data_IF_906928082898
#
_entry.id   IF_906928082898
#
_cell.length_a   1.000
_cell.length_b   1.000
_cell.length_c   1.000
_cell.angle_alpha   90.00
_cell.angle_beta   90.00
_cell.angle_gamma   90.00
#
_symmetry.space_group_name_H-M   'P 1'
#
loop_
_entity.id
_entity.type
_entity.pdbx_description
1 polymer ?
#
# COMPACT_ATOMS: atom_id res chain seq x y z
N UNK A 1 36.68 -11.91 15.25
CA UNK A 1 35.68 -12.94 15.83
C UNK A 1 34.19 -12.50 15.88
N UNK A 2 33.31 -12.86 15.64
CA UNK A 2 32.86 -14.23 15.04
C UNK A 2 31.56 -13.50 14.12
N UNK A 3 32.27 -14.23 13.05
CA UNK A 3 31.19 -13.83 11.75
C UNK A 3 30.04 -14.74 12.36
N UNK A 4 29.01 -14.94 12.76
CA UNK A 4 27.74 -15.31 12.75
C UNK A 4 27.22 -15.82 10.88
N UNK A 5 27.61 -16.56 10.46
CA UNK A 5 26.92 -17.36 9.27
C UNK A 5 25.41 -17.86 9.61
N UNK A 6 24.65 -16.87 9.87
CA UNK A 6 23.27 -16.81 9.69
C UNK A 6 23.19 -17.65 8.34
N UNK A 7 22.82 -19.11 8.28
CA UNK A 7 21.98 -19.31 6.85
C UNK A 7 21.22 -18.64 6.51
N UNK A 8 21.28 -17.92 5.19
CA UNK A 8 20.83 -16.89 4.31
C UNK A 8 18.86 -17.37 4.66
N UNK A 9 18.80 -18.32 3.82
CA UNK A 9 17.95 -19.15 3.82
C UNK A 9 16.57 -19.49 4.65
N UNK A 10 16.90 -19.11 6.02
CA UNK A 10 15.74 -19.20 7.22
C UNK A 10 15.36 -18.07 7.43
N UNK A 11 15.53 -16.65 6.85
CA UNK A 11 14.58 -15.78 7.20
C UNK A 11 14.05 -14.84 6.09
N UNK A 12 12.79 -15.32 5.55
CA UNK A 12 11.61 -14.94 4.81
C UNK A 12 12.09 -13.31 5.28
N UNK A 13 13.15 -12.78 4.93
CA UNK A 13 12.72 -10.79 5.16
C UNK A 13 11.47 -10.33 4.23
N UNK A 14 10.57 -9.41 5.38
CA UNK A 14 9.43 -8.79 4.94
C UNK A 14 10.08 -7.65 4.22
N UNK A 15 9.17 -7.03 3.42
CA UNK A 15 9.21 -5.47 3.27
C UNK A 15 8.61 -4.79 4.27
N UNK A 16 9.01 -4.07 4.54
CA UNK A 16 8.40 -3.44 5.93
C UNK A 16 8.81 -1.96 5.84
N UNK A 17 7.54 -1.15 6.04
CA UNK A 17 7.19 0.09 6.89
C UNK A 17 6.74 0.19 7.84
N UNK A 18 6.97 1.48 8.97
CA UNK A 18 6.38 2.11 9.49
C UNK A 18 6.09 3.12 9.53
N UNK A 19 4.55 3.57 9.64
CA UNK A 19 4.38 5.27 9.38
C UNK A 19 3.80 5.70 10.53
N UNK A 20 3.62 7.00 10.88
CA UNK A 20 3.27 7.48 11.82
C UNK A 20 2.32 8.65 11.31
N UNK A 21 0.71 8.75 11.68
CA UNK A 21 -0.29 9.91 11.54
C UNK A 21 -0.50 10.36 12.44
N UNK A 22 -0.68 11.83 12.90
CA UNK A 22 -1.68 11.98 13.53
C UNK A 22 -3.06 11.73 13.58
N UNK A 23 -3.62 11.60 14.99
CA UNK A 23 -4.59 10.68 14.74
C UNK A 23 -5.56 11.95 14.67
N UNK A 24 -6.67 11.45 13.72
CA UNK A 24 -8.43 12.52 13.72
C UNK A 24 -8.57 11.62 14.71
N UNK A 25 -10.39 12.25 15.18
CA UNK A 25 -11.38 12.11 15.61
C UNK A 25 -11.59 10.52 15.72
N UNK A 26 -11.81 9.85 16.66
CA UNK A 26 -11.81 8.25 17.19
C UNK A 26 -10.60 7.45 16.38
N UNK A 27 -9.43 8.22 16.64
CA UNK A 27 -8.40 7.43 16.22
C UNK A 27 -7.95 6.57 14.94
N UNK A 28 -8.83 7.59 13.53
CA UNK A 28 -8.67 7.66 12.44
C UNK A 28 -7.30 8.01 11.74
N UNK A 29 -6.68 7.29 10.79
CA UNK A 29 -5.80 8.08 10.18
C UNK A 29 -5.85 9.55 9.76
N UNK A 30 -4.79 10.17 10.16
CA UNK A 30 -4.99 11.19 9.55
C UNK A 30 -3.85 12.03 8.40
N UNK A 31 -3.31 13.17 9.33
CA UNK A 31 -1.52 13.84 8.50
C UNK A 31 -0.94 12.76 8.34
N UNK A 32 -0.22 12.60 7.17
CA UNK A 32 1.34 11.76 7.61
C UNK A 32 2.06 12.96 8.24
N UNK A 33 2.76 12.03 9.51
CA UNK A 33 3.68 12.81 10.14
C UNK A 33 5.14 12.41 10.02
N UNK A 34 5.61 11.07 9.20
CA UNK A 34 6.49 10.47 9.42
C UNK A 34 6.64 8.94 8.75
N UNK A 35 7.48 8.61 8.37
CA UNK A 35 7.22 6.83 8.15
C UNK A 35 8.72 6.62 8.05
N UNK A 36 9.36 5.47 8.50
CA UNK A 36 10.26 4.92 7.68
C UNK A 36 10.86 4.37 6.30
N UNK A 37 12.21 4.47 5.99
CA UNK A 37 12.41 3.75 4.69
C UNK A 37 11.23 2.27 4.70
N UNK A 38 10.90 2.16 3.47
CA UNK A 38 10.31 1.02 3.16
C UNK A 38 11.49 0.21 2.58
N UNK A 39 11.73 -1.19 3.31
CA UNK A 39 13.11 -2.20 3.21
C UNK A 39 12.26 -3.31 3.26
N UNK A 40 13.15 -4.64 2.18
CA UNK A 40 13.39 -6.20 2.50
C UNK A 40 14.15 -5.92 3.73
N UNK A 41 13.74 -5.91 4.93
CA UNK A 41 14.61 -6.22 6.63
C UNK A 41 14.03 -6.82 7.18
N UNK A 42 14.63 -7.24 8.26
CA UNK A 42 14.48 -8.24 9.34
C UNK A 42 13.57 -6.51 10.41
N UNK A 43 14.22 -5.58 10.38
CA UNK A 43 13.64 -4.59 10.74
C UNK A 43 13.72 -3.00 10.18
N UNK A 44 13.05 -1.89 10.86
CA UNK A 44 12.73 -0.66 10.26
C UNK A 44 12.60 0.08 11.64
N UNK A 45 12.94 1.42 11.17
CA UNK A 45 12.57 2.70 12.33
C UNK A 45 12.47 4.29 11.46
N UNK A 46 12.08 4.57 12.16
CA UNK A 46 12.09 6.41 12.19
C UNK A 46 12.13 7.09 13.63
N UNK A 47 12.80 8.38 13.75
CA UNK A 47 12.80 9.39 14.47
C UNK A 47 12.18 10.73 14.31
N UNK A 48 11.39 11.07 15.18
CA UNK A 48 10.50 12.50 15.28
C UNK A 48 10.44 13.09 16.66
N UNK A 49 10.26 14.46 16.10
CA UNK A 49 10.06 15.34 17.27
C UNK A 49 8.41 15.74 17.30
N UNK A 50 7.67 15.57 18.20
CA UNK A 50 6.14 15.17 18.17
C UNK A 50 5.91 16.55 18.89
N UNK A 51 4.80 17.26 18.48
CA UNK A 51 3.81 18.14 19.60
C UNK A 51 3.27 17.47 20.22
N UNK A 52 2.79 17.89 21.36
CA UNK A 52 1.90 17.03 22.13
C UNK A 52 0.18 16.82 21.58
N UNK A 53 -0.18 15.53 21.80
CA UNK A 53 -1.77 15.19 20.61
C UNK A 53 -1.66 13.59 20.44
N UNK A 54 -2.58 13.04 20.04
CA UNK A 54 -2.93 11.97 19.38
C UNK A 54 -2.07 11.54 18.22
N UNK A 55 -1.49 10.09 18.02
CA UNK A 55 -0.54 9.92 16.58
C UNK A 55 -1.31 8.21 16.80
N UNK A 56 -1.41 7.61 15.09
CA UNK A 56 -1.74 6.36 14.81
C UNK A 56 -0.08 5.88 14.39
N UNK A 57 -0.06 4.86 14.82
CA UNK A 57 1.24 4.07 14.31
C UNK A 57 0.67 2.81 13.60
N UNK A 58 1.05 2.82 12.53
CA UNK A 58 0.85 1.34 11.67
C UNK A 58 2.09 0.99 11.02
N UNK A 59 2.45 0.47 11.68
CA UNK A 59 3.26 -1.10 11.14
C UNK A 59 2.84 -1.67 9.72
N UNK A 60 3.56 -1.80 8.81
CA UNK A 60 3.00 -2.59 7.47
C UNK A 60 3.98 -3.51 6.93
N UNK A 61 3.73 -4.65 6.17
CA UNK A 61 4.76 -5.46 5.25
C UNK A 61 4.13 -5.97 3.83
N UNK A 62 4.75 -5.80 3.05
CA UNK A 62 3.84 -5.90 1.39
C UNK A 62 4.10 -7.15 1.12
N UNK A 63 5.06 -8.48 0.94
CA UNK A 63 5.70 -9.23 0.53
C UNK A 63 4.88 -10.53 0.96
N UNK A 64 4.28 -10.45 2.26
CA UNK A 64 3.38 -11.47 2.73
C UNK A 64 2.27 -12.44 1.81
N UNK A 65 1.86 -11.38 0.97
CA UNK A 65 0.65 -11.86 -0.04
C UNK A 65 0.94 -12.96 -1.12
N UNK A 66 2.41 -13.20 -1.08
CA UNK A 66 3.11 -13.95 -1.92
C UNK A 66 3.50 -15.59 -1.42
N UNK A 67 3.32 -15.60 -0.11
CA UNK A 67 3.61 -16.64 0.74
C UNK A 67 2.82 -17.94 0.80
N UNK A 68 1.72 -17.99 0.40
CA UNK A 68 0.78 -18.91 0.16
C UNK A 68 0.02 -19.27 1.45
N UNK A 69 -0.02 -18.09 2.29
CA UNK A 69 -0.24 -18.70 3.78
C UNK A 69 -1.86 -18.08 4.18
N UNK A 70 -2.71 -18.83 4.12
CA UNK A 70 -4.45 -18.75 4.26
C UNK A 70 -4.91 -18.54 5.17
N UNK A 71 -4.20 -18.85 6.19
CA UNK A 71 -4.50 -19.08 7.31
C UNK A 71 -3.40 -17.86 8.19
N UNK A 72 -4.74 -16.60 8.60
CA UNK A 72 -4.29 -15.29 9.52
C UNK A 72 -3.03 -15.90 10.39
N UNK A 73 -3.29 -16.74 11.09
CA UNK A 73 -2.57 -16.90 12.13
C UNK A 73 -1.07 -17.55 11.90
N UNK A 74 -0.72 -17.80 10.96
CA UNK A 74 0.23 -18.28 10.16
C UNK A 74 0.83 -17.01 9.76
N UNK A 75 0.34 -15.70 9.69
CA UNK A 75 1.22 -14.17 9.19
C UNK A 75 2.47 -14.35 10.34
N UNK A 76 3.38 -14.02 9.53
CA UNK A 76 4.62 -13.03 10.58
C UNK A 76 3.75 -12.47 12.06
N UNK A 77 4.57 -12.52 12.84
CA UNK A 77 4.11 -11.78 13.63
C UNK A 77 5.40 -10.74 14.28
N UNK A 78 4.82 -9.67 14.45
CA UNK A 78 5.72 -8.35 14.36
C UNK A 78 6.11 -7.81 16.36
N UNK A 79 7.07 -7.02 16.62
CA UNK A 79 6.91 -6.05 17.61
C UNK A 79 7.27 -5.22 17.41
N UNK A 80 6.72 -3.84 17.93
CA UNK A 80 6.53 -2.57 17.65
C UNK A 80 7.18 -2.01 19.56
N UNK A 81 8.13 -1.74 18.84
CA UNK A 81 9.20 -0.60 19.88
C UNK A 81 8.90 0.62 19.96
N UNK A 82 8.56 1.09 21.30
CA UNK A 82 8.41 2.91 21.51
C UNK A 82 9.15 3.64 22.13
N UNK A 83 10.04 4.07 21.78
CA UNK A 83 11.05 4.51 22.24
C UNK A 83 11.05 6.23 22.66
N UNK A 84 10.94 6.76 23.99
CA UNK A 84 10.31 8.37 24.03
C UNK A 84 11.02 8.54 25.62
N UNK A 85 11.42 10.16 25.50
CA UNK A 85 12.43 10.77 26.27
C UNK A 85 11.11 11.03 27.19
N UNK A 86 9.38 11.61 27.14
CA UNK A 86 8.94 11.69 27.86
C UNK A 86 7.76 10.13 27.67
N UNK A 87 6.89 10.57 28.67
CA UNK A 87 5.74 9.36 29.32
C UNK A 87 4.71 9.85 28.04
N UNK A 88 4.66 8.54 27.95
CA UNK A 88 3.42 8.40 26.74
C UNK A 88 2.58 7.09 27.17
N UNK A 89 1.17 7.20 26.45
CA UNK A 89 0.69 6.15 26.74
C UNK A 89 0.50 5.55 24.97
N UNK A 90 0.44 4.03 25.39
CA UNK A 90 0.11 3.47 23.97
C UNK A 90 -0.61 1.82 24.29
N UNK A 91 -1.56 2.49 22.96
CA UNK A 91 -2.57 1.15 22.98
C UNK A 91 -2.60 0.61 21.95
N UNK A 92 -2.99 -0.60 21.65
CA UNK A 92 -3.52 -1.41 20.69
C UNK A 92 -5.11 -1.14 20.58
N UNK A 93 -5.46 -0.53 18.99
CA UNK A 93 -7.13 -0.27 19.05
C UNK A 93 -7.16 -1.53 17.67
N UNK A 94 -8.19 -1.95 17.80
CA UNK A 94 -8.54 -2.49 17.12
C UNK A 94 -8.94 -2.02 15.77
N UNK A 95 -7.95 -2.42 14.54
CA UNK A 95 -8.02 -1.69 13.35
C UNK A 95 -9.51 -1.50 12.67
N UNK A 96 -9.55 -0.62 12.26
CA UNK A 96 -11.09 -0.67 11.23
C UNK A 96 -10.50 -0.73 10.09
N UNK A 97 -11.75 -1.94 9.30
CA UNK A 97 -11.33 -3.19 8.67
C UNK A 97 -10.34 -2.11 6.56
N UNK A 98 -10.55 -0.66 6.54
CA UNK A 98 -9.84 -0.17 5.98
C UNK A 98 -8.39 0.42 6.11
N UNK A 99 -8.01 0.39 7.47
CA UNK A 99 -6.98 0.88 7.69
C UNK A 99 -5.62 0.82 6.69
N UNK A 100 -5.23 0.14 5.89
CA UNK A 100 -4.63 -0.06 5.25
C UNK A 100 -4.55 0.76 3.91
N UNK A 101 -5.76 0.36 3.47
CA UNK A 101 -6.15 1.62 2.32
C UNK A 101 -5.98 2.53 2.46
N UNK A 102 -6.59 3.57 3.89
CA UNK A 102 -6.28 5.14 4.24
C UNK A 102 -4.91 5.31 4.71
N UNK A 103 -4.17 4.20 5.00
CA UNK A 103 -2.50 4.23 5.47
C UNK A 103 -1.60 4.71 4.46
N UNK A 104 -2.18 4.22 3.14
CA UNK A 104 -1.28 3.72 1.84
C UNK A 104 -2.01 5.29 0.97
N UNK A 105 -3.15 5.74 1.10
CA UNK A 105 -3.42 6.81 0.74
C UNK A 105 -3.36 7.96 1.52
N UNK A 106 -3.72 8.32 2.29
CA UNK A 106 -2.92 9.50 2.88
C UNK A 106 -1.34 9.67 3.10
N UNK A 107 -0.13 8.59 3.14
CA UNK A 107 1.09 8.34 2.50
C UNK A 107 1.47 9.01 1.05
N UNK A 108 0.49 8.11 -0.02
CA UNK A 108 0.66 8.48 -1.22
C UNK A 108 0.19 9.88 -1.61
N UNK A 109 -0.41 10.82 -1.28
CA UNK A 109 -0.85 11.73 -0.88
C UNK A 109 -0.25 13.02 -0.91
N UNK A 110 0.72 12.62 0.42
CA UNK A 110 1.97 12.91 0.88
C UNK A 110 3.41 12.85 0.25
N UNK A 111 3.52 12.29 -0.31
CA UNK A 111 4.94 11.18 -1.23
C UNK A 111 5.01 11.41 -1.99
N UNK A 112 3.52 11.30 -2.74
CA UNK A 112 3.83 10.74 -4.57
C UNK A 112 4.00 11.41 -5.34
N UNK A 113 4.17 11.21 -6.51
CA UNK A 113 4.68 12.13 -7.73
C UNK A 113 3.41 12.33 -8.25
N UNK A 114 2.35 13.35 -8.58
CA UNK A 114 1.36 13.54 -8.93
C UNK A 114 1.17 13.82 -10.53
N UNK A 115 0.64 12.61 -11.26
CA UNK A 115 0.42 12.78 -12.27
C UNK A 115 -1.55 12.94 -12.79
N UNK A 116 -1.25 14.04 -14.01
CA UNK A 116 -2.59 14.75 -14.46
C UNK A 116 -2.47 14.66 -15.96
N UNK A 117 -3.25 13.66 -16.39
CA UNK A 117 -2.93 13.15 -17.95
C UNK A 117 -4.51 13.63 -17.98
N UNK A 118 -5.60 13.85 -17.60
CA UNK A 118 -7.07 13.93 -18.04
C UNK A 118 -7.71 14.60 -16.64
N UNK A 119 -8.93 15.54 -16.91
CA UNK A 119 -9.38 16.25 -16.28
C UNK A 119 -9.89 15.44 -15.37
N UNK A 120 -10.43 15.87 -14.10
CA UNK A 120 -10.75 14.92 -12.91
C UNK A 120 -10.54 13.55 -12.55
N UNK A 121 -9.58 13.40 -13.31
CA UNK A 121 -8.59 11.88 -12.42
C UNK A 121 -6.85 12.83 -12.30
N UNK A 122 -6.90 11.95 -11.12
CA UNK A 122 -4.88 11.98 -10.95
C UNK A 122 -4.45 10.50 -10.88
N UNK A 123 -3.32 10.42 -10.95
CA UNK A 123 -2.74 9.03 -10.60
C UNK A 123 -1.35 9.53 -10.13
N UNK A 124 -1.28 8.52 -8.58
CA UNK A 124 -0.19 8.72 -7.92
C UNK A 124 0.53 7.83 -8.09
N UNK A 125 1.90 8.26 -7.88
CA UNK A 125 2.99 7.08 -8.08
C UNK A 125 4.05 7.52 -6.85
N UNK A 126 3.95 6.66 -6.13
CA UNK A 126 5.19 6.65 -4.85
C UNK A 126 6.37 5.32 -5.22
N UNK A 127 7.46 6.18 -5.88
CA UNK A 127 8.57 5.48 -5.70
C UNK A 127 9.87 6.12 -5.02
N UNK A 128 9.83 7.18 -4.73
CA UNK A 128 11.18 8.08 -4.36
C UNK A 128 11.18 7.76 -3.17
N UNK A 129 12.24 7.22 -2.30
CA UNK A 129 12.63 7.09 -1.08
C UNK A 129 11.82 5.68 -0.51
N UNK A 130 11.39 5.18 -1.68
CA UNK A 130 10.24 3.35 -1.27
C UNK A 130 10.74 2.51 -1.94
N UNK A 131 10.94 1.18 -1.64
CA UNK A 131 11.69 0.37 -2.05
C UNK A 131 10.22 -0.37 -3.27
N UNK A 132 10.08 -0.11 -4.16
CA UNK A 132 9.10 -0.79 -4.59
C UNK A 132 8.26 0.39 -5.58
N UNK A 133 6.91 0.03 -5.49
CA UNK A 133 5.63 1.08 -6.71
C UNK A 133 4.33 1.43 -5.89
N UNK A 134 3.78 2.45 -5.38
CA UNK A 134 2.38 2.16 -5.33
C UNK A 134 2.02 3.10 -6.25
N UNK A 135 0.90 2.33 -6.71
CA UNK A 135 -0.03 2.95 -7.73
C UNK A 135 -1.79 3.47 -7.35
N UNK A 136 -2.14 4.67 -7.07
CA UNK A 136 -3.17 5.19 -6.13
C UNK A 136 -3.65 5.90 -7.61
N UNK A 137 -4.60 5.96 -7.57
CA UNK A 137 -5.90 6.88 -8.93
C UNK A 137 -6.88 7.52 -7.72
N UNK A 138 -6.94 8.81 -7.90
CA UNK A 138 -8.17 9.85 -7.69
C UNK A 138 -9.11 9.52 -8.63
N UNK A 139 -10.73 9.62 -8.28
CA UNK A 139 -11.40 9.71 -9.37
C UNK A 139 -12.72 11.01 -8.47
N UNK A 140 -11.92 12.44 -9.31
CA UNK A 140 -13.19 13.40 -9.16
C UNK A 140 -14.20 13.55 -9.95
N UNK A 141 -14.47 12.57 -10.42
CA UNK A 141 -15.90 12.78 -11.14
C UNK A 141 -16.98 13.02 -10.07
N UNK A 142 -18.31 12.99 -10.33
CA UNK A 142 -19.32 13.21 -9.47
C UNK A 142 -20.61 11.66 -10.24
N UNK A 143 -20.22 11.40 -11.26
CA UNK A 143 -21.04 10.85 -11.56
C UNK A 143 -20.47 9.72 -12.88
N UNK A 144 -19.09 9.87 -12.82
CA UNK A 144 -18.11 8.78 -14.00
C UNK A 144 -17.61 7.90 -12.95
N UNK A 145 -16.99 6.34 -13.55
CA UNK A 145 -16.03 5.42 -13.09
C UNK A 145 -14.89 5.66 -14.00
N UNK A 146 -14.14 5.52 -13.30
CA UNK A 146 -12.63 5.29 -14.25
C UNK A 146 -11.92 4.04 -14.14
N UNK A 147 -12.33 3.61 -15.37
CA UNK A 147 -11.80 2.07 -15.53
C UNK A 147 -10.26 2.44 -16.00
N UNK A 148 -9.35 1.56 -15.31
CA UNK A 148 -7.58 1.72 -15.30
C UNK A 148 -6.98 0.27 -15.49
N UNK A 149 -6.63 0.31 -15.89
CA UNK A 149 -5.66 -0.94 -16.28
C UNK A 149 -4.03 -0.63 -16.36
N UNK A 150 -3.34 -1.18 -14.88
CA UNK A 150 -2.15 -1.12 -14.45
C UNK A 150 -1.18 -2.21 -15.21
N UNK A 151 -0.31 -2.41 -15.67
CA UNK A 151 0.48 -2.96 -16.57
C UNK A 151 1.80 -2.87 -16.15
N UNK A 152 2.59 -3.73 -15.15
CA UNK A 152 3.80 -3.81 -14.28
C UNK A 152 4.49 -4.91 -15.13
N UNK A 153 4.27 -5.61 -16.15
CA UNK A 153 4.88 -6.94 -16.38
C UNK A 153 6.22 -7.14 -17.06
N UNK A 154 6.42 -6.11 -17.29
CA UNK A 154 8.10 -5.70 -17.63
C UNK A 154 8.91 -5.64 -16.48
N UNK A 155 8.52 -5.58 -15.32
CA UNK A 155 9.57 -5.25 -14.00
C UNK A 155 10.17 -6.62 -13.73
N UNK A 156 10.94 -6.54 -13.05
CA UNK A 156 12.15 -7.78 -12.82
C UNK A 156 12.61 -7.78 -11.42
N UNK A 157 12.31 -9.08 -10.59
CA UNK A 157 12.24 -9.19 -9.40
C UNK A 157 11.75 -8.64 -8.41
N UNK A 158 10.21 -8.17 -8.60
CA UNK A 158 9.24 -7.44 -8.39
C UNK A 158 7.93 -8.37 -7.54
N UNK A 159 6.98 -8.26 -6.95
CA UNK A 159 5.80 -8.99 -6.62
C UNK A 159 4.87 -8.05 -6.24
N UNK A 160 3.72 -8.17 -6.36
CA UNK A 160 2.60 -7.04 -6.30
C UNK A 160 1.41 -7.98 -5.04
N UNK A 161 0.98 -7.01 -4.50
CA UNK A 161 -0.33 -6.71 -3.43
C UNK A 161 -1.53 -7.24 -3.99
N UNK A 162 -1.57 -7.50 -5.26
CA UNK A 162 -3.15 -8.70 -6.21
C UNK A 162 -2.32 -9.77 -6.68
N UNK A 163 -1.39 -10.05 -6.50
CA UNK A 163 -0.86 -11.57 -6.69
C UNK A 163 -0.27 -11.74 -8.21
N UNK A 164 -1.08 -10.27 -9.36
CA UNK A 164 -0.50 -10.60 -10.43
C UNK A 164 0.57 -8.83 -10.40
N UNK A 165 1.03 -8.83 -11.60
CA UNK A 165 1.18 -7.68 -12.12
C UNK A 165 0.94 -6.91 -13.39
N UNK A 166 -0.33 -7.15 -13.63
CA UNK A 166 -1.39 -6.66 -14.59
C UNK A 166 -2.75 -6.95 -13.57
N UNK A 167 -3.47 -5.43 -13.03
CA UNK A 167 -4.78 -4.97 -12.90
C UNK A 167 -5.80 -4.41 -13.61
N UNK A 168 -6.74 -4.56 -13.65
CA UNK A 168 -7.99 -3.86 -13.94
C UNK A 168 -9.23 -3.87 -13.13
N UNK A 169 -9.02 -2.03 -12.90
CA UNK A 169 -9.91 -1.66 -11.66
C UNK A 169 -11.08 -0.67 -12.17
N UNK A 170 -12.47 -0.79 -11.65
CA UNK A 170 -13.21 0.14 -12.08
C UNK A 170 -13.02 0.74 -10.92
N UNK A 171 -12.35 3.04 -10.76
CA UNK A 171 -12.27 3.40 -9.40
C UNK A 171 -13.91 4.07 -9.78
N UNK A 172 -14.44 3.83 -8.76
CA UNK A 172 -15.97 4.58 -8.41
C UNK A 172 -15.64 6.43 -8.23
N UNK A 173 -17.27 7.33 -8.69
CA UNK A 173 -17.02 8.34 -8.50
C UNK A 173 -16.45 8.87 -7.11
N UNK A 174 -15.80 10.27 -6.80
CA UNK A 174 -15.53 10.75 -5.57
C UNK A 174 -14.53 9.46 -4.77
N UNK A 175 -13.94 9.01 -5.23
CA UNK A 175 -12.94 7.88 -4.38
C UNK A 175 -11.60 8.12 -5.05
N UNK A 176 -10.50 7.21 -4.19
CA UNK A 176 -9.21 7.33 -4.04
C UNK A 176 -9.10 5.47 -4.35
N UNK A 177 -8.22 5.12 -4.66
CA UNK A 177 -8.30 3.35 -4.85
C UNK A 177 -6.87 3.22 -5.09
N UNK A 178 -6.50 2.04 -3.82
CA UNK A 178 -4.63 1.69 -4.29
C UNK A 178 -4.91 0.32 -5.38
N UNK A 179 -4.51 0.71 -6.59
CA UNK A 179 -4.63 -0.13 -7.36
C UNK A 179 -3.44 -1.01 -7.31
N UNK A 180 -2.29 -0.99 -7.33
CA UNK A 180 -1.22 -2.03 -7.16
C UNK A 180 -0.21 -1.38 -6.02
N UNK A 181 0.29 -2.73 -5.20
CA UNK A 181 1.61 -1.96 -4.37
C UNK A 181 2.56 -3.27 -4.86
N UNK A 182 3.49 -2.72 -5.71
CA UNK A 182 5.14 -3.57 -5.86
C UNK A 182 6.13 -3.42 -4.73
N UNK A 183 6.44 -4.69 -4.78
CA UNK A 183 7.63 -4.76 -3.39
C UNK A 183 8.27 -5.84 -4.34
N UNK A 184 9.80 -5.36 -3.83
CA UNK A 184 10.85 -6.80 -4.09
C UNK A 184 10.59 -8.14 -3.85
N UNK A 185 11.12 -8.77 -4.26
CA UNK A 185 10.66 -10.50 -4.30
C UNK A 185 12.11 -10.86 -3.62
N UNK A 186 12.85 -10.89 -3.98
CA UNK A 186 14.32 -11.12 -3.54
C UNK A 186 15.47 -10.22 -2.98
N UNK A 187 15.79 -9.39 -1.50
CA UNK A 187 16.33 -8.90 -1.47
C UNK A 187 18.06 -8.78 -1.70
N UNK A 188 18.73 -9.67 -2.32
CA UNK A 188 19.69 -9.73 -2.10
C UNK A 188 20.03 -9.63 -4.51
N UNK A 189 19.34 -9.15 -4.69
CA UNK A 189 19.34 -9.04 -6.01
C UNK A 189 18.87 -7.03 -6.31
N UNK A 190 19.05 -6.62 -7.07
CA UNK A 190 18.79 -5.69 -7.91
C UNK A 190 17.14 -5.78 -8.42
N UNK A 191 16.18 -4.80 -8.56
CA UNK A 191 14.88 -4.96 -9.51
C UNK A 191 15.11 -3.69 -10.10
N UNK A 192 14.23 -3.68 -11.03
CA UNK A 192 13.34 -2.72 -11.91
C UNK A 192 12.07 -2.75 -11.89
N UNK A 193 11.59 -1.34 -11.83
CA UNK A 193 9.92 -1.29 -12.20
C UNK A 193 9.58 -0.78 -13.36
N UNK A 194 9.05 -1.04 -14.39
CA UNK A 194 8.46 -0.63 -15.05
C UNK A 194 6.79 -0.53 -15.37
N UNK A 195 5.96 0.37 -15.08
CA UNK A 195 4.44 0.75 -15.34
C UNK A 195 4.32 1.34 -16.13
N UNK A 196 2.71 0.84 -16.74
CA UNK A 196 2.10 1.64 -17.85
C UNK A 196 0.87 1.66 -17.47
N UNK A 197 0.42 3.08 -17.10
CA UNK A 197 -1.41 3.15 -16.79
C UNK A 197 -1.79 3.29 -17.82
N UNK A 198 -2.96 2.57 -18.32
CA UNK A 198 -3.73 2.84 -19.24
C UNK A 198 -5.51 3.56 -18.44
N UNK A 199 -6.27 4.25 -19.13
CA UNK A 199 -7.16 4.72 -18.41
C UNK A 199 -8.79 5.32 -19.20
N UNK A 200 -9.91 5.01 -19.22
CA UNK A 200 -11.10 5.82 -19.92
C UNK A 200 -12.35 6.07 -18.83
N UNK A 201 -13.09 6.98 -19.07
CA UNK A 201 -14.07 7.16 -18.43
C UNK A 201 -15.35 6.12 -18.46
N UNK A 202 -16.05 5.62 -17.65
CA UNK A 202 -17.27 5.18 -18.17
C UNK A 202 -18.23 5.70 -17.38
N UNK A 203 -19.46 5.04 -17.83
CA UNK A 203 -20.95 5.43 -17.18
C UNK A 203 -21.47 4.13 -16.53
N UNK A 204 -20.73 3.06 -16.06
CA UNK A 204 -21.31 2.34 -15.47
C UNK A 204 -20.05 1.30 -14.51
N UNK A 205 -20.33 0.70 -13.70
CA UNK A 205 -18.90 0.19 -12.63
C UNK A 205 -18.29 -1.03 -13.75
N UNK A 206 -18.78 -1.56 -14.49
CA UNK A 206 -18.13 -3.03 -14.65
C UNK A 206 -17.57 -2.97 -15.75
N UNK A 207 -16.52 -3.19 -15.70
CA UNK A 207 -15.65 -3.71 -16.92
C UNK A 207 -15.41 -3.11 -18.20
N UNK A 208 -16.70 -3.93 -18.67
CA UNK A 208 -16.82 -4.48 -20.31
C UNK A 208 -15.54 -4.82 -20.89
N UNK A 209 -15.13 -5.08 -22.08
CA UNK A 209 -14.44 -5.21 -22.84
C UNK A 209 -12.51 -5.49 -22.02
N UNK A 210 -12.67 -5.10 -20.57
CA UNK A 210 -11.83 -5.16 -20.21
C UNK A 210 -11.61 -6.13 -19.07
N UNK A 211 -12.52 -6.56 -18.86
CA UNK A 211 -12.79 -7.94 -17.41
C UNK A 211 -14.02 -9.00 -18.08
N UNK A 212 -13.97 -9.71 -17.55
CA UNK A 212 -15.40 -10.57 -17.27
C UNK A 212 -16.78 -9.75 -17.08
N UNK A 213 -17.86 -10.46 -17.74
CA UNK A 213 -19.00 -9.43 -17.51
C UNK A 213 -19.55 -9.63 -16.05
N UNK A 214 -19.93 -8.24 -15.53
CA UNK A 214 -20.03 -7.77 -14.05
C UNK A 214 -19.12 -7.35 -13.52
N UNK A 215 -17.50 -8.40 -13.81
CA UNK A 215 -16.50 -7.82 -13.32
C UNK A 215 -16.05 -6.43 -12.78
N UNK A 216 -15.12 -6.20 -11.69
CA UNK A 216 -15.06 -4.44 -11.32
C UNK A 216 -13.90 -4.24 -11.03
N UNK A 217 -13.18 -5.63 -10.85
CA UNK A 217 -11.36 -5.62 -10.53
C UNK A 217 -11.24 -7.00 -11.42
N UNK A 218 -10.09 -6.86 -11.62
CA UNK A 218 -9.40 -8.00 -12.51
C UNK A 218 -7.73 -7.98 -12.04
N UNK A 219 -7.64 -9.04 -10.63
CA UNK A 219 -8.33 -10.06 -10.84
C UNK A 219 -9.07 -9.06 -9.78
N UNK A 220 -9.69 -10.45 -8.93
CA UNK A 220 -11.12 -9.85 -8.18
C UNK A 220 -10.69 -9.38 -6.76
N UNK A 221 -10.85 -8.77 -5.96
CA UNK A 221 -10.43 -8.33 -4.68
C UNK A 221 -10.96 -9.39 -3.81
N UNK A 222 -10.39 -10.40 -2.83
CA UNK A 222 -10.45 -11.38 -2.07
C UNK A 222 -10.66 -10.95 -0.60
N UNK A 223 -10.87 -11.42 0.15
CA UNK A 223 -11.07 -11.31 1.87
C UNK A 223 -9.50 -10.39 2.31
N UNK A 224 -8.14 -11.19 1.93
CA UNK A 224 -7.12 -10.42 2.20
C UNK A 224 -6.80 -9.09 1.19
N UNK A 225 -7.14 -8.75 0.29
CA UNK A 225 -6.62 -7.87 -0.66
C UNK A 225 -7.97 -6.64 -0.15
N UNK A 226 -9.02 -7.13 0.23
CA UNK A 226 -9.91 -5.70 0.04
C UNK A 226 -9.69 -4.75 1.13
N UNK A 227 -9.02 -5.10 1.99
CA UNK A 227 -8.67 -4.34 3.22
C UNK A 227 -7.92 -2.87 2.64
N UNK A 228 -7.01 -3.15 1.46
CA UNK A 228 -6.06 -2.15 1.18
C UNK A 228 -6.16 -1.91 -0.16
N UNK A 229 -7.16 -3.01 -0.84
CA UNK A 229 -7.28 -2.28 -2.43
C UNK A 229 -8.78 -1.75 -2.46
N UNK A 230 -9.51 -1.60 -1.29
CA UNK A 230 -10.99 -0.92 -1.35
C UNK A 230 -10.94 0.25 -1.65
N UNK A 231 -11.73 0.93 -2.41
CA UNK A 231 -12.02 2.69 -2.92
C UNK A 231 -12.64 3.35 -1.53
N UNK A 232 -11.62 4.13 -1.17
CA UNK A 232 -12.14 5.12 -0.22
C UNK A 232 -12.70 6.28 -0.49
N UNK A 233 -13.77 7.09 0.34
CA UNK A 233 -14.03 8.08 0.01
C UNK A 233 -12.83 9.54 0.28
N UNK A 234 -13.61 10.58 -0.03
CA UNK A 234 -12.32 11.47 -0.08
C UNK A 234 -12.30 12.33 1.88
#
# INVERSE_FOLDING_TARGET
EGQRKSEKSQRSQLDLCVVLFKARVGSTIGSLVEHSKRQVRGFVGCNKMLEAGEYVVVPLAFNHWHTGLDDVTAYPRYVLAIHSSKKLLAENIQPPNHILADAIISLTLARGQRHEGREGMTAYYLTKGWAGLVVMVENRHENKWIHVKCDCQESYNVVSTRGTLKTVDSVPPLTRQVIIVLTQLEGSGGFSIAHRLTHRLANSQGLHDWGEPGACHDPELDSETLGLHSPRLF
#
